data_IF_920295481956
#
_entry.id   IF_920295481956
#
_cell.length_a   1.000
_cell.length_b   1.000
_cell.length_c   1.000
_cell.angle_alpha   90.00
_cell.angle_beta   90.00
_cell.angle_gamma   90.00
#
_symmetry.space_group_name_H-M   'P 1'
#
loop_
_entity.id
_entity.type
_entity.pdbx_description
1 polymer ?
#
# COMPACT_ATOMS: atom_id res chain seq x y z
N UNK A 1 -26.75 -6.77 30.95
CA UNK A 1 -25.26 -5.71 30.81
C UNK A 1 -24.44 -6.45 30.38
N UNK A 2 -24.22 -6.50 28.99
CA UNK A 2 -23.21 -6.92 28.56
C UNK A 2 -22.07 -5.89 27.62
N UNK A 3 -20.40 -5.56 28.53
CA UNK A 3 -19.72 -4.51 27.46
C UNK A 3 -19.04 -5.66 26.21
N UNK A 4 -19.75 -4.82 24.77
CA UNK A 4 -18.76 -5.04 23.45
C UNK A 4 -17.44 -4.93 23.66
N UNK A 5 -16.72 -5.87 23.86
CA UNK A 5 -15.21 -5.96 23.41
C UNK A 5 -15.28 -5.07 22.06
N UNK A 6 -15.50 -3.69 22.31
CA UNK A 6 -14.72 -3.12 20.93
C UNK A 6 -13.23 -3.15 20.70
N UNK A 7 -13.27 -3.68 19.48
CA UNK A 7 -12.11 -3.51 18.78
C UNK A 7 -11.24 -2.88 19.18
N UNK A 8 -9.72 -3.38 19.61
CA UNK A 8 -8.58 -2.91 19.69
C UNK A 8 -8.05 -1.55 18.71
N UNK A 9 -7.86 -1.22 17.53
CA UNK A 9 -8.00 -0.80 16.66
C UNK A 9 -6.66 0.00 16.98
N UNK A 10 -5.47 -0.81 17.10
CA UNK A 10 -3.79 -0.43 16.73
C UNK A 10 -3.45 0.58 16.10
N UNK A 11 -3.18 1.67 16.27
CA UNK A 11 -2.55 2.64 15.96
C UNK A 11 -1.71 2.41 15.06
N UNK A 12 -2.18 2.12 13.71
CA UNK A 12 -1.23 2.76 12.36
C UNK A 12 -1.26 4.08 12.59
N UNK A 13 -0.43 4.29 13.32
CA UNK A 13 0.39 5.76 13.46
C UNK A 13 1.28 5.98 11.63
N UNK A 14 0.62 6.84 11.35
CA UNK A 14 0.80 7.28 10.08
C UNK A 14 2.32 8.04 10.26
N UNK A 15 3.18 7.27 9.66
CA UNK A 15 4.68 7.46 9.33
C UNK A 15 4.80 7.73 7.70
N UNK A 16 3.67 7.89 7.29
CA UNK A 16 4.71 8.98 5.68
C UNK A 16 5.71 9.64 6.19
N UNK A 17 7.00 9.64 6.99
CA UNK A 17 7.83 10.68 6.78
C UNK A 17 8.61 10.43 5.79
N UNK A 18 7.96 11.54 4.69
CA UNK A 18 9.44 11.89 3.56
C UNK A 18 9.99 12.80 4.63
N UNK A 19 11.43 11.82 4.63
CA UNK A 19 12.11 11.82 4.92
C UNK A 19 13.52 12.15 3.80
N UNK A 20 13.39 13.64 3.94
CA UNK A 20 14.40 14.53 2.95
C UNK A 20 16.05 14.22 3.96
N UNK A 21 16.17 12.81 4.14
CA UNK A 21 17.80 12.20 4.40
C UNK A 21 18.36 11.55 3.36
N UNK A 22 19.39 12.01 3.47
CA UNK A 22 20.54 11.20 2.47
C UNK A 22 20.92 9.65 3.19
N UNK A 23 20.25 8.47 2.70
CA UNK A 23 21.24 6.97 3.14
C UNK A 23 20.44 6.08 1.80
N UNK A 24 21.57 5.55 1.00
CA UNK A 24 21.85 5.15 -0.02
C UNK A 24 21.49 3.74 0.27
N UNK A 25 20.33 2.83 0.30
CA UNK A 25 20.63 1.69 0.38
C UNK A 25 19.58 1.35 -0.56
N UNK A 26 19.73 1.27 -1.51
CA UNK A 26 19.35 1.14 -2.97
C UNK A 26 18.48 -0.09 -3.62
N UNK A 27 18.81 -1.44 -2.42
CA UNK A 27 18.13 -2.68 -3.01
C UNK A 27 16.96 -2.52 -2.29
N UNK A 28 16.59 -2.35 -0.63
CA UNK A 28 16.01 -2.53 -0.02
C UNK A 28 14.37 -1.84 -0.38
N UNK A 29 14.39 -0.95 -0.91
CA UNK A 29 12.93 0.38 -0.82
C UNK A 29 13.08 0.09 -2.32
N UNK A 30 13.61 -0.63 -3.58
CA UNK A 30 13.05 -1.29 -4.94
C UNK A 30 12.63 -2.53 -4.90
N UNK A 31 13.26 -3.72 -3.62
CA UNK A 31 12.36 -4.34 -2.62
C UNK A 31 10.78 -4.55 -2.75
N UNK A 32 10.83 -3.84 -1.69
CA UNK A 32 9.99 -2.94 -0.43
C UNK A 32 8.71 -2.35 -2.19
N UNK A 33 9.06 -1.43 -2.62
CA UNK A 33 7.95 -1.42 -3.63
C UNK A 33 7.62 -2.14 -4.79
N UNK A 34 8.56 -3.51 -4.27
CA UNK A 34 7.82 -4.42 -5.46
C UNK A 34 6.80 -5.24 -5.16
N UNK A 35 6.79 -5.64 -3.63
CA UNK A 35 6.08 -6.03 -2.49
C UNK A 35 4.68 -5.51 -2.70
N UNK A 36 4.87 -4.18 -2.25
CA UNK A 36 4.08 -3.04 -2.50
C UNK A 36 3.03 -3.49 -3.75
N UNK A 37 3.86 -3.14 -4.13
CA UNK A 37 2.66 -3.20 -5.92
C UNK A 37 2.31 -4.62 -6.27
N UNK A 38 2.84 -5.65 -5.81
CA UNK A 38 2.27 -6.93 -5.85
C UNK A 38 1.41 -7.67 -5.10
N UNK A 39 1.48 -7.02 -4.20
CA UNK A 39 0.35 -6.98 -3.32
C UNK A 39 -1.11 -6.02 -3.55
N UNK A 40 -0.73 -4.97 -4.44
CA UNK A 40 -1.83 -4.18 -5.23
C UNK A 40 -2.35 -4.68 -6.27
N UNK A 41 -1.52 -5.55 -6.62
CA UNK A 41 -2.47 -5.97 -8.16
C UNK A 41 -2.83 -7.14 -7.82
N UNK A 42 -2.54 -8.35 -6.78
CA UNK A 42 -3.16 -9.40 -6.02
C UNK A 42 -4.65 -8.86 -5.46
N UNK A 43 -4.29 -7.96 -4.70
CA UNK A 43 -5.86 -7.55 -3.90
C UNK A 43 -7.13 -6.80 -4.85
N UNK A 44 -6.49 -6.06 -6.41
CA UNK A 44 -7.36 -5.91 -7.71
C UNK A 44 -7.72 -7.19 -8.18
N UNK A 45 -7.04 -8.03 -8.51
CA UNK A 45 -7.22 -9.26 -9.09
C UNK A 45 -8.70 -10.30 -8.26
N UNK A 46 -8.26 -10.03 -6.97
CA UNK A 46 -9.45 -10.37 -6.06
C UNK A 46 -10.66 -9.33 -6.15
N UNK A 47 -11.09 -8.42 -6.87
CA UNK A 47 -11.83 -7.64 -6.91
C UNK A 47 -12.11 -6.67 -5.46
N UNK A 48 -11.46 -6.44 -4.76
CA UNK A 48 -11.44 -5.52 -3.87
C UNK A 48 -11.36 -3.89 -4.65
N UNK A 49 -12.52 -3.32 -3.44
CA UNK A 49 -11.71 -1.57 -3.94
C UNK A 49 -10.88 -0.81 -3.73
N UNK A 50 -10.35 0.08 -4.41
CA UNK A 50 -8.90 0.54 -3.78
C UNK A 50 -8.99 1.05 -2.65
N UNK A 51 -9.70 1.52 -1.76
CA UNK A 51 -9.93 2.01 -0.51
C UNK A 51 -9.40 0.69 0.27
N UNK A 52 -10.05 -0.07 0.08
CA UNK A 52 -9.34 -1.54 0.31
C UNK A 52 -8.13 -1.49 0.36
N UNK A 53 -7.77 -2.29 -1.02
CA UNK A 53 -6.24 -2.11 -1.37
C UNK A 53 -5.13 -1.06 -0.41
N UNK A 54 -5.79 -0.09 -0.11
CA UNK A 54 -4.77 0.91 0.26
C UNK A 54 -4.89 1.23 1.77
N UNK A 55 -5.45 0.40 2.52
CA UNK A 55 -5.89 -0.08 3.94
C UNK A 55 -4.79 -1.60 4.05
N UNK A 56 -5.02 -2.38 3.28
CA UNK A 56 -4.56 -3.69 3.38
C UNK A 56 -3.13 -3.82 2.92
N UNK A 57 -2.98 -3.29 1.56
CA UNK A 57 -1.26 -2.92 1.36
C UNK A 57 -0.83 -2.14 2.11
N UNK A 58 -1.34 -1.25 2.57
CA UNK A 58 -0.53 -0.26 4.29
C UNK A 58 0.06 1.12 2.73
N UNK A 59 -0.50 1.29 2.02
CA UNK A 59 0.08 2.26 0.83
C UNK A 59 -1.16 3.46 0.80
N UNK A 60 -1.14 4.78 0.28
CA UNK A 60 -2.11 5.82 0.04
C UNK A 60 -2.82 5.32 -0.90
N UNK A 61 -3.91 6.13 -1.24
CA UNK A 61 -4.74 5.66 -2.24
C UNK A 61 -4.11 6.23 -3.72
N UNK A 62 -2.96 7.06 -3.47
CA UNK A 62 -2.65 7.77 -5.07
C UNK A 62 -1.28 6.87 -5.54
N UNK A 63 -0.92 6.02 -4.32
CA UNK A 63 0.16 5.15 -4.77
C UNK A 63 -0.32 3.87 -5.17
N UNK A 64 -1.91 3.56 -4.93
CA UNK A 64 -2.71 2.18 -5.76
C UNK A 64 -2.92 2.77 -6.96
N UNK A 65 -3.24 4.04 -7.29
CA UNK A 65 -3.41 4.84 -8.75
C UNK A 65 -2.36 4.68 -9.46
N UNK A 66 -1.25 5.35 -8.73
CA UNK A 66 0.12 5.32 -10.24
C UNK A 66 0.22 3.89 -10.57
N UNK A 67 0.61 2.64 -9.18
CA UNK A 67 0.68 1.29 -9.70
C UNK A 67 -0.21 1.04 -10.73
N UNK A 68 -1.62 1.24 -10.54
CA UNK A 68 -2.35 0.45 -11.61
C UNK A 68 -2.21 0.89 -13.11
N UNK A 69 -2.19 2.72 -13.11
CA UNK A 69 -1.52 3.56 -13.97
C UNK A 69 0.18 2.81 -14.45
N UNK A 70 0.84 2.68 -13.69
CA UNK A 70 1.87 1.83 -14.98
C UNK A 70 1.80 0.29 -15.09
N UNK A 71 1.25 0.01 -14.62
CA UNK A 71 0.81 -1.81 -14.68
C UNK A 71 -0.04 -1.69 -16.19
N UNK A 72 -1.15 -0.82 -16.87
CA UNK A 72 -1.96 -0.33 -17.78
C UNK A 72 -1.00 0.15 -18.81
N UNK A 73 -0.20 0.66 -18.26
CA UNK A 73 0.99 1.00 -19.73
C UNK A 73 1.88 0.20 -20.03
N UNK A 74 2.40 -0.49 -19.56
CA UNK A 74 3.06 -2.01 -19.32
C UNK A 74 2.58 -3.07 -20.13
N UNK A 75 1.32 -2.95 -19.79
CA UNK A 75 0.43 -3.91 -20.61
C UNK A 75 0.20 -3.69 -22.49
N UNK A 76 0.01 -2.30 -22.53
CA UNK A 76 -0.36 -1.71 -23.77
C UNK A 76 0.68 -1.41 -24.59
N UNK A 77 2.06 -1.90 -24.45
CA UNK A 77 3.40 -1.69 -25.22
C UNK A 77 3.72 -3.28 -26.35
#
# INVERSE_FOLDING_TARGET
MAPVDTEHFEALRGENGNSLGMIPAHDSSADAMRHKSENVLRLKAEGKSMDCIAREAGVSRSTVTRIMRYVERASAG
#
